data_IF_214156414829
#
_entry.id   IF_214156414829
#
_cell.length_a   1.000
_cell.length_b   1.000
_cell.length_c   1.000
_cell.angle_alpha   90.00
_cell.angle_beta   90.00
_cell.angle_gamma   90.00
#
_symmetry.space_group_name_H-M   'P 1'
#
loop_
_entity.id
_entity.type
_entity.pdbx_description
1 polymer ?
#
# COMPACT_ATOMS: atom_id res chain seq x y z
N UNK A 1 2.63 9.09 -18.58
CA UNK A 1 2.92 8.44 -17.55
C UNK A 1 2.59 9.43 -16.25
N UNK A 2 1.90 9.24 -15.76
CA UNK A 2 1.48 9.87 -14.05
C UNK A 2 2.37 10.74 -13.39
N UNK A 3 2.35 11.64 -12.95
CA UNK A 3 4.06 11.59 -12.04
C UNK A 3 3.70 10.76 -11.00
N UNK A 4 4.49 10.11 -10.42
CA UNK A 4 4.38 9.43 -8.89
C UNK A 4 4.75 10.18 -7.67
N UNK A 5 3.85 10.49 -6.80
CA UNK A 5 4.45 10.86 -5.44
C UNK A 5 5.20 10.07 -4.59
N UNK A 6 6.12 10.62 -4.05
CA UNK A 6 7.18 9.77 -2.77
C UNK A 6 6.65 10.54 -1.55
N UNK A 7 6.03 9.93 -0.81
CA UNK A 7 5.79 9.91 0.83
C UNK A 7 6.99 9.42 1.60
N UNK A 8 7.54 9.75 2.37
CA UNK A 8 8.48 9.26 3.34
C UNK A 8 7.71 8.77 4.96
N UNK A 9 8.03 7.81 5.35
CA UNK A 9 7.29 7.33 6.61
C UNK A 9 8.69 6.56 7.81
N UNK A 10 8.13 6.57 8.63
CA UNK A 10 9.01 5.93 9.67
C UNK A 10 8.24 4.98 10.64
N UNK A 11 8.74 3.51 10.79
CA UNK A 11 8.33 2.55 11.33
C UNK A 11 8.76 2.08 12.59
N UNK A 12 8.81 1.57 13.61
CA UNK A 12 9.66 0.73 14.35
C UNK A 12 10.19 -0.52 14.17
N UNK A 13 10.98 -0.79 14.48
CA UNK A 13 11.47 -2.16 14.31
C UNK A 13 10.70 -3.02 14.39
N UNK A 14 9.64 -3.67 15.26
CA UNK A 14 8.69 -4.31 15.01
C UNK A 14 7.78 -4.72 13.94
N UNK A 15 7.44 -3.04 13.71
CA UNK A 15 6.75 -2.91 12.65
C UNK A 15 7.04 -2.78 10.98
N UNK A 16 8.53 -3.15 10.89
CA UNK A 16 9.42 -3.10 9.81
C UNK A 16 9.66 -4.69 10.19
N UNK A 17 9.65 -5.26 10.90
CA UNK A 17 10.02 -7.06 11.30
C UNK A 17 8.59 -7.74 10.56
N UNK A 18 7.06 -6.80 10.85
CA UNK A 18 6.63 -7.43 10.21
C UNK A 18 6.14 -7.14 8.86
N UNK A 19 6.42 -6.01 7.88
CA UNK A 19 6.49 -5.73 6.97
C UNK A 19 6.94 -6.59 5.95
N UNK A 20 8.61 -6.76 6.41
CA UNK A 20 9.39 -8.01 5.90
C UNK A 20 9.15 -9.50 5.79
N UNK A 21 7.83 -9.91 6.38
CA UNK A 21 7.20 -11.03 6.46
C UNK A 21 6.26 -10.97 5.23
N UNK A 22 5.82 -10.29 4.76
CA UNK A 22 5.45 -9.59 3.36
C UNK A 22 6.22 -10.01 1.63
N UNK A 23 7.56 -9.88 2.04
CA UNK A 23 8.57 -9.94 0.39
C UNK A 23 8.21 -11.15 0.02
N UNK A 24 7.90 -10.90 -1.47
CA UNK A 24 8.20 -11.93 -2.00
C UNK A 24 6.20 -12.83 -2.36
N UNK A 25 5.51 -12.05 -1.14
CA UNK A 25 3.97 -11.99 -1.83
C UNK A 25 3.60 -10.77 -2.01
N UNK A 26 3.64 -9.64 -1.37
CA UNK A 26 2.93 -8.01 -1.42
C UNK A 26 4.31 -7.03 -2.67
N UNK A 27 5.21 -7.89 -3.01
CA UNK A 27 6.37 -7.45 -3.80
C UNK A 27 7.51 -7.56 -2.88
N UNK A 28 8.54 -7.56 -4.11
CA UNK A 28 10.20 -7.28 -3.59
C UNK A 28 10.73 -6.27 -3.32
N UNK A 29 10.23 -5.10 -3.10
CA UNK A 29 10.46 -3.57 -2.84
C UNK A 29 9.89 -3.08 -1.71
N UNK A 30 10.45 -2.75 -0.57
CA UNK A 30 9.89 -2.15 0.65
C UNK A 30 8.49 -0.86 -0.08
N UNK A 31 9.12 -0.13 -0.89
CA UNK A 31 8.12 1.03 -1.26
C UNK A 31 6.50 0.11 -2.16
N UNK A 32 6.58 -1.29 -2.71
CA UNK A 32 5.89 -1.95 -3.23
C UNK A 32 4.93 -3.00 -2.06
N UNK A 33 5.76 -3.34 -1.02
CA UNK A 33 5.55 -3.86 0.06
C UNK A 33 4.03 -2.83 0.50
N UNK A 34 4.70 -1.86 0.65
CA UNK A 34 3.74 -0.82 1.32
C UNK A 34 2.49 0.02 1.02
N UNK A 35 2.89 0.04 -0.76
CA UNK A 35 1.83 -0.01 -1.91
C UNK A 35 0.47 -0.68 -1.57
N UNK A 36 1.40 -1.98 -1.70
CA UNK A 36 0.03 -3.51 -2.09
C UNK A 36 -0.88 -3.46 -0.86
N UNK A 37 0.26 -3.23 0.56
CA UNK A 37 -1.18 -3.03 1.89
C UNK A 37 -1.92 -1.76 1.92
N UNK A 38 -1.60 -0.58 1.30
CA UNK A 38 -2.10 0.64 1.42
C UNK A 38 -3.42 -0.37 0.61
N UNK A 39 -3.65 -0.33 -1.00
CA UNK A 39 -4.55 -0.64 -1.87
C UNK A 39 -5.56 -1.90 -1.12
N UNK A 40 -4.62 -2.95 -0.74
CA UNK A 40 -5.65 -4.11 -0.52
C UNK A 40 -6.69 -3.62 1.09
N UNK A 41 -6.50 -2.85 1.84
CA UNK A 41 -6.69 -1.98 3.05
C UNK A 41 -7.71 -1.61 2.16
N UNK A 42 -7.66 -0.78 1.06
CA UNK A 42 -8.78 0.46 1.00
C UNK A 42 -9.74 -0.56 -0.14
N UNK A 43 -9.18 -1.78 -0.38
CA UNK A 43 -10.46 -2.56 -0.94
C UNK A 43 -11.16 -3.08 -0.15
N UNK A 44 -10.52 -4.09 1.03
CA UNK A 44 -11.33 -4.13 1.83
C UNK A 44 -12.25 -3.48 2.84
N UNK A 45 -12.07 -2.05 2.80
CA UNK A 45 -12.98 -1.07 3.59
C UNK A 45 -13.91 -0.17 2.43
N UNK A 46 -14.15 -0.95 0.83
CA UNK A 46 -15.08 -0.71 -0.16
C UNK A 46 -14.57 1.06 -0.32
N UNK A 47 -13.95 1.38 -0.14
CA UNK A 47 -13.25 2.61 -0.37
C UNK A 47 -12.89 3.34 -1.99
N UNK A 48 -12.52 1.99 -2.34
CA UNK A 48 -12.01 2.18 -3.57
C UNK A 48 -13.45 2.32 -4.63
N UNK A 49 -14.44 1.43 -4.02
CA UNK A 49 -15.34 0.63 -5.15
C UNK A 49 -16.60 2.03 -5.14
N UNK A 50 -16.41 2.57 -3.87
CA UNK A 50 -17.12 4.14 -3.76
C UNK A 50 -16.89 5.37 -4.48
N UNK A 51 -15.39 5.78 -4.30
CA UNK A 51 -14.19 6.70 -5.25
C UNK A 51 -14.63 6.46 -6.35
N UNK A 52 -14.39 5.27 -7.16
CA UNK A 52 -14.35 5.16 -8.59
C UNK A 52 -15.85 5.29 -9.21
N UNK A 53 -17.18 5.18 -8.50
CA UNK A 53 -18.13 5.19 -8.62
C UNK A 53 -18.99 6.53 -9.07
N UNK A 54 -18.36 7.77 -7.96
CA UNK A 54 -18.13 9.48 -8.23
C UNK A 54 -17.67 9.85 -9.19
N UNK A 55 -16.97 9.11 -10.04
CA UNK A 55 -16.22 9.51 -11.43
C UNK A 55 -16.65 9.44 -12.51
N UNK A 56 -17.62 8.85 -12.38
CA UNK A 56 -19.12 8.23 -13.96
C UNK A 56 -19.87 9.47 -14.08
#
# INVERSE_FOLDING_TARGET
>A
MSKSKRVQVAFTESQWKLLEKFRGEFGDGDADIVRNIVLAWLSEKSFISTSAKNKG
#
